data_IF_967105415346
#
_entry.id   IF_967105415346
#
_cell.length_a   1.000
_cell.length_b   1.000
_cell.length_c   1.000
_cell.angle_alpha   90.00
_cell.angle_beta   90.00
_cell.angle_gamma   90.00
#
_symmetry.space_group_name_H-M   'P 1'
#
loop_
_entity.id
_entity.type
_entity.pdbx_description
1 polymer ?
#
# COMPACT_ATOMS: atom_id res chain seq x y z
N UNK A 1 16.83 1.80 -0.89
CA UNK A 1 16.47 1.89 0.33
C UNK A 1 15.19 2.42 0.28
N UNK A 2 13.59 1.57 0.79
CA UNK A 2 12.46 2.18 0.81
C UNK A 2 12.00 2.34 2.19
N UNK A 3 11.16 3.46 2.36
CA UNK A 3 10.46 3.45 3.58
C UNK A 3 9.13 3.10 3.06
N UNK A 4 8.49 2.78 4.05
CA UNK A 4 6.76 2.82 4.22
C UNK A 4 6.16 3.95 4.74
N UNK A 5 5.40 4.98 3.82
CA UNK A 5 4.64 5.57 4.84
C UNK A 5 3.70 5.96 4.20
N UNK A 6 2.39 5.94 4.60
CA UNK A 6 1.23 5.56 4.37
C UNK A 6 0.55 6.65 4.64
N UNK A 7 0.42 7.69 5.06
CA UNK A 7 0.08 9.26 5.26
C UNK A 7 0.83 10.36 5.29
N UNK A 8 0.33 11.81 4.70
CA UNK A 8 0.86 13.13 4.45
C UNK A 8 1.76 13.58 6.10
N UNK A 9 0.77 13.02 6.97
CA UNK A 9 0.43 13.42 8.13
C UNK A 9 0.52 12.27 9.21
N UNK A 10 0.73 12.79 10.75
CA UNK A 10 0.90 11.40 11.75
C UNK A 10 -0.67 10.93 11.69
N UNK A 11 -1.59 11.75 11.61
CA UNK A 11 -3.12 11.07 11.70
C UNK A 11 -3.71 10.36 10.40
N UNK A 12 -3.18 10.50 9.00
CA UNK A 12 -3.47 9.47 8.18
C UNK A 12 -2.86 8.77 8.43
N UNK A 13 -0.89 8.55 8.75
CA UNK A 13 -0.27 7.51 8.05
C UNK A 13 -0.78 6.51 9.57
N UNK A 14 -0.97 6.67 10.73
CA UNK A 14 -1.31 6.44 12.45
C UNK A 14 -2.29 5.31 12.04
N UNK A 15 -3.47 5.61 11.04
CA UNK A 15 -4.86 5.34 10.64
C UNK A 15 -4.45 4.12 9.75
N UNK A 16 -3.59 3.84 9.10
CA UNK A 16 -3.10 2.84 7.97
C UNK A 16 -2.07 1.78 8.96
N UNK A 17 -1.55 2.66 10.04
CA UNK A 17 -0.42 1.18 10.71
C UNK A 17 -0.65 1.05 11.68
N UNK A 18 -1.92 1.57 12.22
CA UNK A 18 -2.56 1.34 13.88
C UNK A 18 -1.26 1.60 15.37
N UNK A 19 -0.51 2.30 14.85
CA UNK A 19 0.54 3.48 15.90
C UNK A 19 0.73 4.71 15.81
N UNK A 20 0.38 5.77 16.66
CA UNK A 20 0.50 6.85 16.95
C UNK A 20 1.94 7.44 16.14
N UNK A 21 2.22 7.06 17.15
CA UNK A 21 3.71 7.74 16.58
C UNK A 21 4.80 7.57 15.76
N UNK A 22 4.26 6.17 14.60
CA UNK A 22 5.37 5.70 13.68
C UNK A 22 5.57 6.92 12.90
N UNK A 23 4.52 7.88 12.55
CA UNK A 23 4.76 8.43 11.48
C UNK A 23 6.11 10.01 11.75
N UNK A 24 6.34 10.14 12.88
CA UNK A 24 7.67 10.94 13.79
C UNK A 24 8.73 9.85 13.10
N UNK A 25 8.45 8.73 14.25
CA UNK A 25 9.80 7.95 13.82
C UNK A 25 10.46 7.92 12.62
N UNK A 26 9.06 7.41 11.26
CA UNK A 26 9.67 7.13 10.28
C UNK A 26 10.37 8.39 9.69
N UNK A 27 9.39 9.41 9.88
CA UNK A 27 9.89 10.61 9.19
C UNK A 27 11.56 11.25 9.59
N UNK A 28 11.55 11.27 11.05
CA UNK A 28 12.81 11.53 11.60
C UNK A 28 14.47 10.30 11.30
N UNK A 29 13.67 8.73 11.09
CA UNK A 29 14.65 8.42 10.68
C UNK A 29 14.93 8.11 9.17
N UNK A 30 14.17 8.93 8.14
CA UNK A 30 14.42 9.23 6.59
C UNK A 30 15.48 10.27 6.74
N UNK A 31 15.25 11.52 7.55
CA UNK A 31 15.96 12.71 7.71
C UNK A 31 17.99 12.07 8.28
N UNK A 32 17.76 11.42 8.98
CA UNK A 32 18.71 10.79 9.12
C UNK A 32 19.72 9.68 7.93
N UNK A 33 18.81 9.19 6.96
CA UNK A 33 19.23 8.35 6.15
C UNK A 33 19.27 9.57 5.12
N UNK A 34 18.73 9.98 4.80
CA UNK A 34 19.17 11.31 3.72
C UNK A 34 20.22 12.34 3.85
N UNK A 35 20.67 12.45 5.50
CA UNK A 35 21.78 13.11 5.70
C UNK A 35 23.35 12.09 5.50
N UNK A 36 23.23 10.99 5.93
CA UNK A 36 24.04 10.34 5.88
C UNK A 36 23.95 9.14 4.41
N UNK A 37 23.22 8.96 3.59
CA UNK A 37 23.07 8.35 2.85
C UNK A 37 24.78 8.14 1.92
N UNK A 38 25.37 7.11 1.38
CA UNK A 38 26.21 6.82 1.01
C UNK A 38 26.07 7.31 -0.79
N UNK A 39 26.90 7.46 -1.26
CA UNK A 39 27.41 7.57 -3.17
C UNK A 39 26.75 6.52 -3.27
N UNK A 40 25.44 6.13 -4.51
CA UNK A 40 25.11 5.16 -5.05
C UNK A 40 23.85 4.46 -4.48
N UNK A 41 23.07 5.00 -3.64
CA UNK A 41 22.16 4.16 -2.42
C UNK A 41 21.24 5.37 -3.12
N UNK A 42 20.34 4.92 -3.85
CA UNK A 42 18.90 5.51 -3.82
C UNK A 42 17.88 5.46 -2.50
N UNK A 43 17.59 6.08 -2.08
CA UNK A 43 16.32 6.30 -1.41
C UNK A 43 15.06 6.76 -1.48
N UNK A 44 14.26 5.94 -1.43
CA UNK A 44 12.72 6.33 -1.77
C UNK A 44 11.83 6.00 -0.95
N UNK A 45 10.20 6.67 -1.02
CA UNK A 45 8.91 6.51 -0.03
C UNK A 45 8.12 4.96 -1.25
N UNK A 46 7.95 4.37 -0.08
CA UNK A 46 6.70 3.27 -0.59
C UNK A 46 4.99 3.95 0.25
N UNK A 47 4.23 3.67 -1.06
CA UNK A 47 2.68 4.22 -0.17
C UNK A 47 1.95 2.90 -0.58
N UNK A 48 1.24 1.97 0.02
CA UNK A 48 0.12 1.04 -0.20
C UNK A 48 -0.83 2.26 -0.19
N UNK A 49 -1.89 1.77 -1.64
CA UNK A 49 -3.50 2.57 -1.56
C UNK A 49 -4.50 2.01 -1.20
N UNK A 50 -5.06 2.63 -0.21
CA UNK A 50 -5.98 2.36 0.52
C UNK A 50 -6.83 3.40 0.33
N UNK A 51 -8.85 3.07 0.73
CA UNK A 51 -9.59 4.00 0.86
C UNK A 51 -9.31 5.46 1.50
N UNK A 52 -8.37 4.59 3.31
CA UNK A 52 -8.24 6.45 3.70
C UNK A 52 -6.75 7.16 3.51
N UNK A 53 -6.32 6.52 2.53
CA UNK A 53 -5.08 7.21 1.97
C UNK A 53 -5.03 8.34 0.65
N UNK A 54 -5.72 7.14 0.10
CA UNK A 54 -5.58 7.75 -1.98
C UNK A 54 -6.37 8.95 -2.18
N UNK A 55 -6.80 9.50 -1.41
CA UNK A 55 -7.39 10.79 -1.76
C UNK A 55 -5.97 12.39 -1.42
N UNK A 56 -5.03 11.02 -0.76
CA UNK A 56 -4.07 12.09 -0.32
C UNK A 56 -2.70 12.20 -0.79
N UNK A 57 -2.75 11.32 -2.04
CA UNK A 57 -1.54 11.12 -3.11
C UNK A 57 -1.38 12.29 -3.33
N UNK A 58 -1.53 13.22 -3.40
CA UNK A 58 -0.96 14.79 -4.21
C UNK A 58 0.15 14.90 -3.16
N UNK A 59 -0.78 15.44 -1.80
CA UNK A 59 0.20 15.56 -0.35
C UNK A 59 1.76 14.13 -0.21
N UNK A 60 0.98 13.51 -0.59
CA UNK A 60 2.68 12.29 -0.64
C UNK A 60 3.40 12.72 -0.93
N UNK A 61 3.16 12.92 -2.71
CA UNK A 61 3.97 13.56 -3.60
C UNK A 61 4.90 14.81 -2.93
N UNK A 62 4.20 15.66 -2.30
CA UNK A 62 4.73 16.55 -1.80
C UNK A 62 5.73 16.46 -0.66
N UNK A 63 5.14 15.26 0.37
CA UNK A 63 6.18 14.94 1.37
C UNK A 63 6.97 14.36 1.03
N UNK A 64 7.33 13.43 -0.32
CA UNK A 64 8.02 12.81 -0.47
C UNK A 64 9.26 13.45 -1.00
N UNK A 65 9.17 14.69 -1.55
CA UNK A 65 10.00 15.84 -2.22
C UNK A 65 10.81 16.36 -0.76
N UNK A 66 9.68 16.80 -0.28
CA UNK A 66 10.31 18.00 1.02
C UNK A 66 11.15 17.24 2.04
N UNK A 67 11.12 16.06 1.86
CA UNK A 67 12.50 15.19 2.97
C UNK A 67 13.08 14.93 2.13
N UNK A 68 13.31 15.00 0.81
CA UNK A 68 14.55 14.84 0.28
C UNK A 68 14.59 13.46 -0.61
N UNK A 69 13.78 12.76 -0.74
CA UNK A 69 13.64 11.58 -1.31
C UNK A 69 13.32 11.80 -2.96
N UNK A 70 13.81 11.03 -3.58
CA UNK A 70 13.86 11.06 -5.28
C UNK A 70 13.53 9.81 -5.92
N UNK A 71 12.48 9.19 -5.40
CA UNK A 71 12.02 8.23 -5.77
C UNK A 71 10.30 7.84 -4.70
N UNK A 72 9.54 7.43 -5.20
CA UNK A 72 8.11 6.56 -5.11
C UNK A 72 7.97 5.99 -5.18
N UNK A 73 6.91 4.88 -4.84
CA UNK A 73 6.20 3.68 -5.20
C UNK A 73 4.85 4.28 -4.75
N UNK A 74 3.65 3.62 -5.83
CA UNK A 74 2.53 4.00 -5.33
C UNK A 74 2.04 2.40 -5.86
N UNK A 75 2.29 1.90 -4.56
CA UNK A 75 1.44 0.38 -4.17
C UNK A 75 -0.01 -0.30 -4.45
N UNK A 76 -0.51 -0.51 -5.21
CA UNK A 76 -2.18 -1.11 -5.23
C UNK A 76 -2.12 -2.14 -4.66
N UNK A 77 -2.98 -2.34 -3.64
CA UNK A 77 -2.92 -3.12 -3.13
C UNK A 77 -3.37 -4.74 -3.45
N UNK A 78 -2.55 -5.34 -3.24
CA UNK A 78 -2.41 -7.07 -3.35
C UNK A 78 -3.25 -7.68 -2.19
N UNK A 79 -4.05 -9.12 -2.68
CA UNK A 79 -4.50 -9.80 -1.67
C UNK A 79 -3.59 -10.34 -0.38
N UNK A 80 -2.90 -9.75 0.26
CA UNK A 80 -1.51 -10.02 1.19
C UNK A 80 -2.29 -9.44 2.78
N UNK A 81 -2.62 -10.44 3.65
CA UNK A 81 -2.89 -10.45 5.04
C UNK A 81 -4.29 -9.77 5.27
N UNK A 82 -4.20 -8.00 5.51
CA UNK A 82 -5.36 -7.52 6.27
C UNK A 82 -6.08 -6.77 4.63
N UNK A 83 -5.32 -7.01 3.59
CA UNK A 83 -6.39 -6.32 1.97
C UNK A 83 -7.14 -6.58 1.62
N UNK A 84 -8.66 -6.10 2.38
CA UNK A 84 -10.05 -7.05 1.78
C UNK A 84 -10.72 -5.45 1.14
N UNK A 85 -12.03 -6.20 0.63
CA UNK A 85 -12.65 -5.33 0.02
C UNK A 85 -13.08 -3.41 0.61
N UNK A 86 -13.11 -3.74 2.10
CA UNK A 86 -13.44 -2.57 2.64
C UNK A 86 -12.10 -1.58 3.05
N UNK A 87 -10.43 -1.98 2.75
CA UNK A 87 -9.68 -1.06 2.69
C UNK A 87 -9.32 -0.57 1.60
N UNK A 88 -10.04 -1.28 -0.06
CA UNK A 88 -9.17 -1.71 -1.00
C UNK A 88 -9.96 -0.56 -1.73
N UNK A 89 -9.31 0.41 -2.36
CA UNK A 89 -9.89 1.98 -3.10
C UNK A 89 -10.61 1.61 -4.28
N UNK A 90 -11.47 2.13 -4.62
CA UNK A 90 -11.86 2.03 -5.90
C UNK A 90 -10.30 2.45 -7.31
N UNK A 91 -10.08 0.80 -8.06
CA UNK A 91 -8.99 0.79 -8.48
C UNK A 91 -8.50 2.02 -10.10
N UNK A 92 -9.89 1.95 -10.54
CA UNK A 92 -10.29 3.46 -11.27
C UNK A 92 -9.95 5.15 -10.88
N UNK A 93 -10.54 5.05 -9.67
CA UNK A 93 -10.25 6.20 -8.80
C UNK A 93 -8.98 6.15 -8.56
N UNK A 94 -8.42 4.99 -7.92
CA UNK A 94 -6.75 5.08 -7.92
C UNK A 94 -5.88 5.58 -8.78
N UNK A 95 -5.95 4.60 -9.68
CA UNK A 95 -5.54 4.68 -11.08
C UNK A 95 -5.30 6.56 -11.28
N UNK A 96 -6.34 6.98 -11.67
CA UNK A 96 -7.00 8.83 -11.97
C UNK A 96 -5.95 9.59 -11.49
N UNK A 97 -5.38 9.39 -9.59
CA UNK A 97 -5.18 9.76 -9.03
C UNK A 97 -3.67 9.73 -8.83
N UNK A 98 -3.06 8.39 -9.44
CA UNK A 98 -1.85 7.95 -9.51
C UNK A 98 -1.09 8.52 -10.93
N UNK A 99 -2.26 8.80 -11.89
CA UNK A 99 -2.20 9.59 -13.27
C UNK A 99 -1.67 10.69 -13.24
N UNK A 100 -2.31 11.56 -12.04
CA UNK A 100 -2.07 12.85 -11.94
C UNK A 100 -0.68 13.53 -10.95
N UNK A 101 -0.72 12.38 -10.10
CA UNK A 101 0.73 12.84 -9.46
C UNK A 101 1.95 11.93 -10.23
N UNK A 102 2.12 11.24 -11.43
CA UNK A 102 2.67 11.10 -12.15
C UNK A 102 3.34 12.39 -13.16
N UNK A 103 2.00 12.84 -13.66
CA UNK A 103 2.00 14.37 -14.34
C UNK A 103 2.43 15.69 -13.74
N UNK A 104 2.63 15.44 -12.18
CA UNK A 104 2.86 16.57 -11.57
C UNK A 104 4.27 16.15 -11.08
N UNK A 105 5.26 14.83 -10.94
CA UNK A 105 6.36 14.62 -10.48
C UNK A 105 7.19 14.03 -11.21
N UNK A 106 6.94 13.51 -12.01
CA UNK A 106 7.62 12.39 -12.56
C UNK A 106 9.00 12.91 -13.50
N UNK A 107 8.91 14.53 -13.66
CA UNK A 107 10.14 15.30 -13.64
C UNK A 107 10.71 16.10 -13.06
N UNK A 108 10.22 15.50 -11.77
CA UNK A 108 11.59 15.50 -10.45
C UNK A 108 12.07 14.08 -9.89
N UNK A 109 10.97 13.42 -9.68
CA UNK A 109 11.57 12.24 -9.33
C UNK A 109 11.10 10.88 -10.01
N UNK A 110 11.63 9.84 -9.82
CA UNK A 110 11.18 8.71 -10.12
C UNK A 110 9.56 8.27 -9.36
N UNK A 111 9.20 8.28 -10.39
CA UNK A 111 7.84 7.27 -9.62
C UNK A 111 7.40 5.94 -10.46
N UNK A 112 7.33 4.87 -9.73
CA UNK A 112 6.84 3.25 -9.88
C UNK A 112 5.49 3.20 -9.26
N UNK A 113 4.59 2.62 -10.00
CA UNK A 113 3.45 1.36 -10.29
C UNK A 113 3.53 0.38 -9.53
N UNK A 114 3.07 0.16 -8.77
CA UNK A 114 3.26 -1.03 -8.12
C UNK A 114 1.71 -1.91 -8.05
N UNK A 115 1.65 -3.29 -9.18
CA UNK A 115 0.78 -3.79 -8.45
C UNK A 115 -0.35 -3.56 -9.12
N UNK A 116 -0.80 -2.44 -10.28
CA UNK A 116 -1.47 -2.65 -10.88
C UNK A 116 -1.50 -2.70 -12.37
N UNK A 117 -2.74 -3.26 -12.93
CA UNK A 117 -2.51 -3.84 -14.82
C UNK A 117 -2.73 -2.42 -15.45
N UNK A 118 -1.99 -2.82 -16.68
CA UNK A 118 -1.04 -2.22 -17.24
C UNK A 118 -2.11 -1.54 -18.21
N UNK A 119 -3.60 -2.05 -18.64
CA UNK A 119 -4.75 -1.23 -18.69
C UNK A 119 -5.70 0.19 -17.65
N UNK A 120 -5.12 0.19 -17.00
CA UNK A 120 -5.57 1.39 -15.80
C UNK A 120 -5.16 2.24 -16.38
N UNK A 121 -3.21 2.79 -16.50
CA UNK A 121 -2.42 3.36 -17.00
C UNK A 121 -2.33 3.45 -18.18
N UNK A 122 -2.92 3.49 -19.53
CA UNK A 122 -2.57 3.86 -20.90
C UNK A 122 -1.96 4.81 -21.08
N UNK A 123 -0.52 4.70 -21.89
CA UNK A 123 0.31 5.80 -21.67
C UNK A 123 1.67 6.18 -21.23
N UNK A 124 1.41 5.83 -19.66
CA UNK A 124 2.31 5.78 -18.78
C UNK A 124 3.21 4.14 -18.20
N UNK A 125 2.80 3.92 -19.08
CA UNK A 125 3.56 1.83 -18.89
C UNK A 125 5.24 2.06 -18.62
N UNK A 126 5.85 3.29 -18.94
CA UNK A 126 7.20 3.01 -18.07
C UNK A 126 7.32 3.14 -16.29
N UNK A 127 6.12 3.98 -16.25
CA UNK A 127 5.93 3.39 -14.84
C UNK A 127 5.52 2.44 -14.26
N UNK A 128 4.66 1.79 -15.06
CA UNK A 128 4.17 0.38 -13.97
C UNK A 128 5.27 -0.82 -14.04
N UNK A 129 5.63 -0.93 -12.87
CA UNK A 129 6.12 -2.46 -12.67
C UNK A 129 5.62 -3.41 -12.27
N UNK A 130 5.12 -4.09 -13.47
CA UNK A 130 4.48 -5.64 -13.87
C UNK A 130 5.53 -7.01 -12.96
N UNK A 131 5.58 -7.92 -13.11
CA UNK A 131 5.96 -8.94 -12.60
C UNK A 131 7.28 -9.56 -13.21
N UNK A 132 7.89 -9.32 -13.76
CA UNK A 132 9.39 -9.65 -14.46
C UNK A 132 9.92 -9.58 -12.65
N UNK A 133 10.19 -8.23 -12.47
CA UNK A 133 11.16 -8.74 -11.38
C UNK A 133 10.84 -8.60 -9.99
N UNK A 134 9.95 -9.59 -9.98
CA UNK A 134 8.98 -10.66 -9.15
C UNK A 134 9.37 -11.60 -9.05
N UNK A 135 9.52 -12.28 -10.21
CA UNK A 135 10.24 -13.67 -10.63
C UNK A 135 11.24 -14.41 -9.71
N UNK A 136 12.44 -13.65 -8.82
CA UNK A 136 13.35 -13.99 -8.68
C UNK A 136 12.92 -13.74 -6.57
N UNK A 137 12.12 -12.67 -6.34
CA UNK A 137 12.13 -12.67 -5.49
C UNK A 137 11.45 -13.69 -4.65
N UNK A 138 12.13 -14.12 -2.95
CA UNK A 138 11.59 -14.78 -2.15
C UNK A 138 11.36 -13.86 -0.81
N UNK A 139 10.24 -13.98 -0.87
CA UNK A 139 9.57 -13.30 0.63
C UNK A 139 9.42 -14.36 1.96
N UNK A 140 10.28 -13.93 2.61
CA UNK A 140 9.72 -14.69 4.32
C UNK A 140 8.92 -13.89 4.97
N UNK A 141 7.45 -14.26 5.03
CA UNK A 141 6.81 -14.02 5.93
C UNK A 141 7.23 -13.96 7.24
N UNK A 142 6.10 -13.13 7.91
CA UNK A 142 6.56 -13.13 9.56
C UNK A 142 5.93 -14.46 10.41
N UNK A 143 5.08 -15.49 9.25
CA UNK A 143 5.07 -16.59 9.63
C UNK A 143 6.07 -17.75 9.54
N UNK A 144 7.29 -17.07 9.38
CA UNK A 144 8.65 -17.57 8.74
C UNK A 144 8.38 -18.82 7.31
N UNK A 145 7.46 -18.91 6.58
CA UNK A 145 7.03 -19.40 5.42
C UNK A 145 7.99 -18.42 4.24
N UNK A 146 8.87 -18.92 3.51
CA UNK A 146 9.34 -18.45 2.71
C UNK A 146 8.60 -18.97 1.24
N UNK A 147 8.13 -18.17 0.67
CA UNK A 147 6.97 -18.07 -0.73
C UNK A 147 8.08 -17.08 -1.51
N UNK A 148 7.80 -18.20 -3.05
CA UNK A 148 8.28 -17.06 -4.12
C UNK A 148 7.04 -16.42 -4.40
N UNK A 149 7.40 -14.40 -4.62
CA UNK A 149 6.36 -13.77 -4.55
C UNK A 149 5.33 -13.87 -5.85
N UNK A 150 6.14 -14.18 -7.12
CA UNK A 150 5.56 -14.57 -8.18
C UNK A 150 4.65 -15.24 -8.05
N UNK A 151 5.09 -16.67 -7.87
CA UNK A 151 4.00 -17.59 -7.85
C UNK A 151 2.71 -17.60 -6.64
N UNK A 152 3.28 -17.05 -6.11
CA UNK A 152 2.11 -16.35 -4.77
C UNK A 152 0.84 -15.47 -5.39
N UNK A 153 1.67 -14.48 -6.16
CA UNK A 153 0.57 -13.01 -6.41
C UNK A 153 -0.47 -14.38 -7.74
N UNK A 154 0.49 -15.18 -8.97
CA UNK A 154 0.27 -15.44 -9.60
C UNK A 154 -1.39 -16.18 -9.35
N UNK A 155 -1.35 -17.09 -8.10
CA UNK A 155 -2.82 -17.54 -7.68
C UNK A 155 -3.75 -16.61 -7.27
N UNK A 156 -3.40 -15.51 -7.08
CA UNK A 156 -4.77 -14.49 -7.20
C UNK A 156 -4.80 -13.52 -8.26
N UNK A 157 -4.03 -13.64 -9.22
CA UNK A 157 -4.72 -12.74 -10.24
C UNK A 157 -5.62 -13.27 -11.40
N UNK A 158 -6.63 -12.63 -11.73
CA UNK A 158 -7.40 -13.52 -12.79
C UNK A 158 -7.53 -12.36 -13.82
N UNK A 159 -6.82 -13.06 -15.02
CA UNK A 159 -6.99 -12.90 -16.41
C UNK A 159 -8.44 -12.64 -17.21
N UNK A 160 -8.89 -11.38 -17.16
CA UNK A 160 -10.25 -11.41 -18.01
C UNK A 160 -9.82 -11.44 -19.82
N UNK A 161 -10.73 -11.34 -20.13
CA UNK A 161 -11.35 -11.04 -21.75
C UNK A 161 -10.42 -10.54 -22.51
N UNK A 162 -10.30 -9.18 -21.86
CA UNK A 162 -8.99 -7.84 -22.39
C UNK A 162 -7.95 -8.11 -22.26
N UNK A 163 -7.83 -9.19 -21.36
CA UNK A 163 -5.94 -9.96 -21.62
C UNK A 163 -5.69 -10.67 -22.57
N UNK A 164 -6.66 -11.18 -23.60
CA UNK A 164 -6.22 -12.37 -24.53
C UNK A 164 -5.50 -11.76 -25.76
N UNK A 165 -6.07 -10.84 -26.16
CA UNK A 165 -5.09 -9.72 -27.13
C UNK A 165 -4.00 -8.66 -26.77
N UNK A 166 -3.39 -8.75 -25.11
CA UNK A 166 -2.95 -7.87 -24.85
C UNK A 166 -1.43 -8.27 -24.87
N UNK A 167 -0.55 -7.12 -25.65
CA UNK A 167 0.95 -7.35 -25.55
C UNK A 167 1.68 -7.12 -24.28
N UNK A 168 0.95 -6.48 -22.93
CA UNK A 168 1.36 -7.05 -21.53
C UNK A 168 0.92 -8.12 -20.79
N UNK A 169 0.05 -9.19 -21.53
CA UNK A 169 -0.10 -10.00 -20.52
C UNK A 169 1.34 -10.79 -19.77
N UNK A 170 1.78 -11.28 -20.82
CA UNK A 170 2.70 -12.04 -20.19
C UNK A 170 3.85 -11.58 -18.77
N UNK A 171 3.69 -10.48 -18.36
CA UNK A 171 4.27 -9.41 -17.24
C UNK A 171 3.14 -8.53 -16.50
N UNK A 172 2.13 -8.90 -16.71
CA UNK A 172 0.88 -7.81 -15.84
C UNK A 172 0.30 -8.98 -15.03
N UNK A 173 0.07 -10.74 -15.28
CA UNK A 173 -0.21 -11.59 -14.65
C UNK A 173 -1.72 -11.19 -14.55
N UNK A 174 -2.72 -10.13 -14.99
CA UNK A 174 -4.02 -9.34 -14.95
C UNK A 174 -4.23 -8.90 -13.17
N UNK A 175 -5.77 -9.37 -13.15
CA UNK A 175 -6.72 -8.36 -11.88
C UNK A 175 -6.22 -9.12 -10.77
N UNK A 176 -6.17 -8.19 -10.19
CA UNK A 176 -6.62 -8.83 -8.52
C UNK A 176 -8.24 -8.71 -7.86
N UNK A 177 -9.02 -10.27 -7.74
CA UNK A 177 -9.83 -10.06 -7.14
C UNK A 177 -10.06 -10.32 -5.39
N UNK A 178 -10.51 -8.91 -4.76
CA UNK A 178 -10.57 -9.11 -3.76
C UNK A 178 -11.66 -9.16 -2.71
N UNK A 179 -12.64 -9.67 -3.74
CA UNK A 179 -14.03 -9.99 -3.06
C UNK A 179 -14.41 -10.68 -2.55
N UNK A 180 -13.68 -12.15 -2.82
CA UNK A 180 -13.29 -13.32 -2.38
C UNK A 180 -12.25 -13.77 -0.98
N UNK A 181 -11.82 -12.63 -0.45
CA UNK A 181 -10.42 -12.60 0.30
C UNK A 181 -11.31 -12.71 2.09
N UNK A 182 -11.56 -13.31 2.60
CA UNK A 182 -12.05 -13.52 4.00
C UNK A 182 -11.66 -12.16 4.80
N UNK A 183 -12.28 -11.98 5.41
CA UNK A 183 -12.05 -10.84 6.26
C UNK A 183 -11.10 -11.01 6.65
N UNK A 184 -10.41 -9.98 7.32
CA UNK A 184 -9.63 -10.70 8.70
C UNK A 184 -10.28 -9.55 9.98
N UNK A 185 -10.19 -10.17 11.34
CA UNK A 185 -11.17 -9.27 11.98
C UNK A 185 -10.91 -8.17 12.87
N UNK A 186 -10.43 -7.12 12.30
CA UNK A 186 -9.68 -6.19 12.43
C UNK A 186 -9.71 -4.72 11.80
N UNK A 187 -11.34 -3.62 12.26
CA UNK A 187 -11.93 -2.88 11.95
C UNK A 187 -11.52 -2.03 13.36
N UNK A 188 -10.64 -1.45 13.78
CA UNK A 188 -9.73 -0.25 14.90
C UNK A 188 -10.69 0.78 14.62
N UNK A 189 -11.61 1.27 15.32
CA UNK A 189 -12.06 2.45 15.69
C UNK A 189 -11.35 3.88 15.78
N UNK A 190 -11.67 4.87 15.71
CA UNK A 190 -10.59 6.09 15.84
C UNK A 190 -10.64 6.42 17.67
N UNK A 191 -11.82 5.86 18.43
CA UNK A 191 -11.47 5.41 19.74
C UNK A 191 -10.42 4.58 20.22
N UNK A 192 -10.14 3.42 19.54
CA UNK A 192 -9.35 2.50 19.77
C UNK A 192 -7.99 3.29 19.37
N UNK A 193 -7.29 4.67 18.58
CA UNK A 193 -6.42 4.98 18.15
C UNK A 193 -5.30 5.83 19.42
N UNK A 194 -6.25 6.21 20.35
CA UNK A 194 -5.73 7.05 20.98
C UNK A 194 -5.37 6.16 22.90
N UNK A 195 -4.01 5.65 22.71
CA UNK A 195 -3.49 4.90 24.01
C UNK A 195 -2.41 5.84 24.60
N UNK A 196 -2.58 6.05 26.07
CA UNK A 196 -1.49 6.85 26.85
C UNK A 196 -0.30 6.29 26.83
N UNK A 197 0.90 6.71 26.97
CA UNK A 197 1.96 5.86 26.98
C UNK A 197 2.21 5.06 27.95
N UNK A 198 1.07 4.75 29.58
CA UNK A 198 1.27 4.18 30.30
C UNK A 198 -0.06 3.09 30.19
N UNK A 199 -1.12 3.10 29.23
CA UNK A 199 -1.56 2.04 28.54
C UNK A 199 -1.18 0.63 28.81
N UNK A 200 -1.44 -0.25 30.27
CA UNK A 200 -0.82 -1.30 29.62
C UNK A 200 -1.48 -2.40 28.46
N UNK A 201 -2.74 -1.98 27.72
CA UNK A 201 -2.77 -2.74 26.46
C UNK A 201 -2.04 -1.80 25.27
N UNK A 202 -1.17 -1.08 25.55
CA UNK A 202 -0.69 -0.55 24.27
C UNK A 202 0.17 -1.83 23.47
N UNK A 203 0.16 -2.75 24.13
CA UNK A 203 0.77 -4.26 22.89
C UNK A 203 -0.43 -5.04 22.63
N UNK A 204 -1.46 -4.43 22.99
CA UNK A 204 -2.74 -5.61 22.83
C UNK A 204 -3.03 -5.22 20.84
N UNK A 205 -2.92 -5.73 20.40
CA UNK A 205 -3.32 -5.91 18.37
C UNK A 205 -4.62 -5.81 18.32
N UNK A 206 -6.26 -5.85 19.27
CA UNK A 206 -6.73 -6.03 18.66
C UNK A 206 -7.87 -5.27 20.45
N UNK A 207 -8.84 -4.41 20.15
CA UNK A 207 -9.37 -3.99 21.60
C UNK A 207 -10.52 -4.93 22.11
N UNK A 208 -10.62 -4.94 23.28
CA UNK A 208 -12.24 -5.40 23.99
C UNK A 208 -13.46 -5.06 23.81
N UNK A 209 -14.11 -6.26 23.22
CA UNK A 209 -15.08 -6.55 22.57
C UNK A 209 -15.62 -5.83 21.30
N UNK A 210 -14.41 -6.18 20.39
CA UNK A 210 -13.92 -5.49 18.86
C UNK A 210 -14.41 -6.69 18.10
N UNK A 211 -14.18 -7.85 18.17
CA UNK A 211 -14.99 -8.69 17.27
C UNK A 211 -16.14 -9.05 17.99
N UNK A 212 -17.07 -8.36 18.18
CA UNK A 212 -18.46 -8.42 18.70
C UNK A 212 -19.20 -7.31 18.16
N UNK A 213 -18.25 -6.47 17.65
CA UNK A 213 -18.92 -5.30 17.36
C UNK A 213 -18.56 -5.24 15.92
N UNK A 214 -17.58 -6.32 15.41
CA UNK A 214 -17.35 -6.31 13.51
C UNK A 214 -18.60 -7.39 13.37
N UNK A 215 -19.13 -8.63 14.41
CA UNK A 215 -20.02 -9.38 14.09
C UNK A 215 -21.58 -8.36 14.04
N UNK A 216 -21.68 -7.63 15.08
CA UNK A 216 -23.12 -6.74 14.76
C UNK A 216 -23.14 -5.73 13.24
N UNK A 217 -21.96 -5.03 13.27
CA UNK A 217 -22.31 -4.53 11.75
C UNK A 217 -22.05 -5.58 10.81
N UNK A 218 -21.34 -6.25 10.38
CA UNK A 218 -21.65 -7.29 9.37
C UNK A 218 -23.12 -7.98 9.21
N UNK A 219 -23.73 -8.34 10.49
CA UNK A 219 -25.13 -8.39 10.47
C UNK A 219 -25.92 -7.38 9.77
N UNK A 220 -25.54 -5.98 10.17
CA UNK A 220 -26.40 -5.31 10.03
C UNK A 220 -26.34 -5.14 8.56
N UNK A 221 -25.20 -4.98 8.13
CA UNK A 221 -24.85 -4.94 6.41
C UNK A 221 -25.31 -5.97 5.51
N UNK A 222 -26.04 -6.80 5.90
CA UNK A 222 -26.74 -8.11 5.03
C UNK A 222 -28.25 -8.32 5.49
N UNK A 223 -28.70 -7.01 6.07
CA UNK A 223 -30.34 -6.90 5.93
C UNK A 223 -30.67 -5.88 4.98
#
# INVERSE_FOLDING_TARGET
LLFSVHGPDAKIHAQQVGVAEAFEQTVEGIGHCVRLRPRGVELGMNITLTKGNVAHLAAMGELCWSLGLRWMNVQFLTPFGRATRYVAPDTADAAARTRALIDAWAGRMKIQVINLPYCFLPGYEEHLQGDLAKLSRHMVFVNNETVNLAEYLAQRRTPKAVCGPCPHASFCGGFYELDDVPEPPWLIAPEDLHRPLHDPRRHESVPAGFSERVRARLADDAG
#
